data_IF_836107629681
#
_entry.id   IF_836107629681
#
_cell.length_a   1.000
_cell.length_b   1.000
_cell.length_c   1.000
_cell.angle_alpha   90.00
_cell.angle_beta   90.00
_cell.angle_gamma   90.00
#
_symmetry.space_group_name_H-M   'P 1'
#
loop_
_entity.id
_entity.type
_entity.pdbx_description
1 polymer ?
#
# COMPACT_ATOMS: atom_id res chain seq x y z
N UNK A 1 10.03 1.61 6.55
CA UNK A 1 8.80 0.85 7.74
C UNK A 1 7.71 0.64 7.17
N UNK A 2 6.46 0.13 7.20
CA UNK A 2 5.58 0.14 6.57
C UNK A 2 4.17 -0.37 7.44
N UNK A 3 3.48 0.71 7.11
CA UNK A 3 1.73 0.11 8.39
C UNK A 3 0.68 0.69 7.74
N UNK A 4 -0.54 0.17 8.15
CA UNK A 4 -1.94 0.75 7.78
C UNK A 4 -2.83 0.56 8.55
N UNK A 5 -3.36 1.53 8.65
CA UNK A 5 -4.60 1.71 9.50
C UNK A 5 -6.12 0.77 9.01
N UNK A 6 -7.13 -0.21 9.36
CA UNK A 6 -8.32 -0.72 9.45
C UNK A 6 -8.67 -1.03 10.44
N UNK A 7 -9.85 -0.43 10.28
CA UNK A 7 -10.74 -0.32 11.66
C UNK A 7 -10.31 0.29 12.54
N UNK A 8 -9.84 1.68 12.50
CA UNK A 8 -9.09 1.98 13.67
C UNK A 8 -7.67 1.16 14.17
N UNK A 9 -7.38 0.09 13.65
CA UNK A 9 -6.22 -0.76 14.14
C UNK A 9 -5.46 -0.62 13.32
N UNK A 10 -4.41 -0.27 13.78
CA UNK A 10 -2.31 -0.15 12.94
C UNK A 10 -2.12 -1.59 13.17
N UNK A 11 -1.82 -1.91 11.67
CA UNK A 11 -1.41 -3.05 11.58
C UNK A 11 0.09 -2.99 10.69
N UNK A 12 1.32 -3.65 11.30
CA UNK A 12 2.36 -4.07 11.09
C UNK A 12 2.72 -4.65 9.44
N UNK A 13 3.43 -3.95 8.97
CA UNK A 13 3.24 -4.90 7.77
C UNK A 13 4.76 -4.76 6.76
N UNK A 14 5.79 -4.27 7.60
CA UNK A 14 7.09 -4.70 7.62
C UNK A 14 8.32 -4.20 7.76
N UNK A 15 9.56 -4.08 8.36
CA UNK A 15 10.59 -2.91 7.62
C UNK A 15 11.04 -3.43 6.55
N UNK A 16 11.30 -2.51 5.60
CA UNK A 16 11.94 -2.25 4.37
C UNK A 16 13.36 -1.47 4.50
N UNK A 17 14.55 -2.32 4.08
CA UNK A 17 15.61 -1.04 3.38
C UNK A 17 15.22 -0.17 2.78
N UNK A 18 14.26 -0.29 1.15
CA UNK A 18 14.57 0.25 0.48
C UNK A 18 12.75 0.76 0.98
N UNK A 19 12.69 2.16 0.19
CA UNK A 19 11.09 3.28 0.34
C UNK A 19 10.27 2.58 -0.63
N UNK A 20 11.01 2.21 -1.54
CA UNK A 20 9.82 1.68 -2.21
C UNK A 20 9.25 0.56 -2.23
N UNK A 21 9.60 -0.28 -1.66
CA UNK A 21 9.51 -1.92 -1.15
C UNK A 21 8.56 -1.70 -0.08
N UNK A 22 8.64 -0.56 0.92
CA UNK A 22 7.75 -0.24 1.83
C UNK A 22 6.24 0.45 1.05
N UNK A 23 6.41 1.28 0.59
CA UNK A 23 5.57 1.88 -0.51
C UNK A 23 4.38 0.96 -1.36
N UNK A 24 5.14 0.05 -2.07
CA UNK A 24 4.56 -1.19 -2.62
C UNK A 24 3.69 -2.20 -1.62
N UNK A 25 4.72 -2.52 -0.33
CA UNK A 25 3.77 -3.09 0.33
C UNK A 25 2.37 -2.64 1.56
N UNK A 26 2.50 -1.09 1.25
CA UNK A 26 1.64 -0.52 1.41
C UNK A 26 0.62 -0.38 0.91
N UNK A 27 0.64 -0.43 -0.67
CA UNK A 27 -0.54 -0.35 -1.95
C UNK A 27 -1.09 -1.56 -1.43
N UNK A 28 -0.44 -2.62 -1.82
CA UNK A 28 -0.71 -3.76 -1.59
C UNK A 28 -1.74 -4.37 -0.23
N UNK A 29 -1.37 -3.78 0.71
CA UNK A 29 -2.32 -3.61 1.90
C UNK A 29 -3.56 -3.05 1.29
N UNK A 30 -3.59 -2.03 1.45
CA UNK A 30 -4.26 -0.92 0.84
C UNK A 30 -5.44 -1.27 0.38
N UNK A 31 -5.14 -1.94 -0.66
CA UNK A 31 -5.91 -2.21 -2.19
C UNK A 31 -6.20 -3.62 -1.20
N UNK A 32 -6.23 -4.29 -1.07
CA UNK A 32 -6.51 -6.01 -0.38
C UNK A 32 -7.68 -5.28 0.76
N UNK A 33 -7.62 -4.25 1.55
CA UNK A 33 -8.65 -4.23 2.72
C UNK A 33 -9.49 -3.07 2.44
N UNK A 34 -9.24 -2.06 0.92
CA UNK A 34 -10.35 -1.09 0.97
C UNK A 34 -10.66 -1.18 -1.19
N UNK A 35 -10.25 -1.99 -1.81
CA UNK A 35 -10.34 -2.93 -2.97
C UNK A 35 -10.22 -1.16 -4.11
N UNK A 36 -10.59 -0.59 -4.76
CA UNK A 36 -10.53 -0.16 -6.12
C UNK A 36 -10.78 1.45 -5.66
N UNK A 37 -11.17 1.66 -4.69
CA UNK A 37 -10.89 3.20 -3.97
C UNK A 37 -10.31 3.47 -2.89
N UNK A 38 -9.00 2.75 -2.80
CA UNK A 38 -7.95 3.54 -2.15
C UNK A 38 -7.21 4.19 -2.58
N UNK A 39 -6.50 5.04 -1.73
CA UNK A 39 -5.15 5.86 -2.46
C UNK A 39 -4.31 5.35 -2.60
N UNK A 40 -3.30 5.11 -3.44
CA UNK A 40 -2.32 4.28 -3.48
C UNK A 40 -1.13 5.09 -3.92
N UNK A 41 0.44 4.65 -3.54
CA UNK A 41 1.52 5.73 -3.84
C UNK A 41 1.97 5.34 -5.31
N UNK A 42 1.65 4.24 -5.55
CA UNK A 42 1.76 4.08 -7.18
C UNK A 42 0.65 4.10 -8.34
N UNK A 43 -0.58 4.87 -7.32
CA UNK A 43 -1.61 4.71 -8.48
C UNK A 43 -2.82 3.29 -8.58
N UNK A 44 -3.39 3.34 -8.77
CA UNK A 44 -4.54 1.87 -9.01
C UNK A 44 -3.75 0.93 -9.47
N UNK A 45 -3.48 -0.33 -9.13
CA UNK A 45 -2.74 -1.88 -9.86
C UNK A 45 -3.34 -2.18 -10.78
N UNK A 46 -2.82 -1.83 -12.07
CA UNK A 46 -2.48 -1.95 -13.22
C UNK A 46 -3.11 -0.56 -14.43
N UNK A 47 -2.86 0.73 -13.51
CA UNK A 47 -3.31 2.02 -14.23
C UNK A 47 -1.99 2.57 -14.24
N UNK A 48 -0.93 2.30 -13.28
CA UNK A 48 0.36 2.94 -13.07
C UNK A 48 1.52 2.23 -14.07
N UNK A 49 1.29 1.89 -14.53
CA UNK A 49 2.65 1.62 -15.54
C UNK A 49 2.52 1.52 -17.14
N UNK A 50 1.80 2.94 -17.42
CA UNK A 50 1.77 2.91 -19.05
C UNK A 50 1.99 4.48 -19.20
N UNK A 51 3.71 4.52 -18.96
CA UNK A 51 4.66 5.36 -19.47
C UNK A 51 5.86 5.59 -19.21
#
# INVERSE_FOLDING_TARGET
MASIQIDGKTKHLGRFADLLDAARAYDAAAYAAYGDKCFLNFGIPGAGVAA
#
